data_IF_998280500551
#
_entry.id   IF_998280500551
#
_cell.length_a   1.000
_cell.length_b   1.000
_cell.length_c   1.000
_cell.angle_alpha   90.00
_cell.angle_beta   90.00
_cell.angle_gamma   90.00
#
_symmetry.space_group_name_H-M   'P 1'
#
loop_
_entity.id
_entity.type
_entity.pdbx_description
1 polymer ?
#
# COMPACT_ATOMS: atom_id res chain seq x y z
N UNK A 1 8.61 -5.26 11.15
CA UNK A 1 8.06 -5.23 9.73
C UNK A 1 7.62 -4.08 9.63
N UNK A 2 6.46 -3.83 10.59
CA UNK A 2 5.78 -2.11 10.49
C UNK A 2 6.91 -1.19 11.21
N UNK A 3 7.26 -1.42 12.47
CA UNK A 3 8.14 -0.21 12.91
C UNK A 3 8.58 0.24 12.55
N UNK A 4 10.00 -0.29 11.57
CA UNK A 4 10.75 0.54 10.85
C UNK A 4 10.10 1.85 9.61
N UNK A 5 9.16 1.53 8.93
CA UNK A 5 8.18 2.03 8.28
C UNK A 5 7.65 3.18 8.69
N UNK A 6 7.12 2.85 9.70
CA UNK A 6 6.58 4.09 10.74
C UNK A 6 7.22 5.03 11.41
N UNK A 7 8.31 4.42 12.13
CA UNK A 7 9.42 5.42 12.26
C UNK A 7 10.04 6.24 11.02
N UNK A 8 10.11 5.96 10.24
CA UNK A 8 11.24 6.78 9.12
C UNK A 8 9.98 7.89 8.64
N UNK A 9 8.83 7.48 8.70
CA UNK A 9 7.37 8.28 8.30
C UNK A 9 7.82 9.14 6.97
N UNK A 10 7.96 8.41 5.82
CA UNK A 10 8.20 8.24 4.18
C UNK A 10 7.61 7.84 3.85
N UNK A 11 6.62 6.88 4.10
CA UNK A 11 5.65 6.52 3.06
C UNK A 11 4.46 6.11 3.68
N UNK A 12 4.19 6.36 4.94
CA UNK A 12 3.10 6.10 5.27
C UNK A 12 2.49 7.30 6.08
N UNK A 13 1.20 7.41 6.08
CA UNK A 13 0.59 8.92 6.79
C UNK A 13 0.11 8.19 8.37
N UNK A 14 1.33 7.68 9.00
CA UNK A 14 1.04 7.53 10.05
C UNK A 14 1.92 8.28 11.43
N UNK A 15 1.69 8.33 12.54
CA UNK A 15 2.19 8.52 13.04
C UNK A 15 3.50 8.25 13.79
N UNK A 16 4.69 8.85 13.47
CA UNK A 16 6.18 8.32 13.70
C UNK A 16 6.01 7.81 15.28
N UNK A 17 5.58 8.00 16.36
CA UNK A 17 5.49 7.56 17.32
C UNK A 17 4.45 6.95 17.80
N UNK A 18 4.16 6.21 16.80
CA UNK A 18 2.54 5.22 16.97
C UNK A 18 2.92 4.16 17.88
N UNK A 19 1.98 4.08 18.71
CA UNK A 19 2.69 2.43 19.41
C UNK A 19 2.08 1.37 19.08
N UNK A 20 2.58 0.74 19.14
CA UNK A 20 2.88 -0.92 18.98
C UNK A 20 1.30 -1.85 18.71
N UNK A 21 0.92 -1.93 19.71
CA UNK A 21 -0.90 -1.87 19.81
C UNK A 21 -1.86 -0.58 18.93
N UNK A 22 -1.64 0.05 18.74
CA UNK A 22 -2.39 0.81 18.03
C UNK A 22 -2.07 0.58 16.38
N UNK A 23 -0.53 0.23 16.28
CA UNK A 23 -0.54 -0.17 14.75
C UNK A 23 -1.16 -1.58 13.86
N UNK A 24 -1.13 -2.15 15.23
CA UNK A 24 -1.41 -3.05 14.90
C UNK A 24 -2.99 -3.74 14.97
N UNK A 25 -3.51 -2.45 15.98
CA UNK A 25 -4.82 -2.03 15.60
C UNK A 25 -5.39 -2.01 14.03
N UNK A 26 -4.60 -0.98 13.50
CA UNK A 26 -4.57 -0.26 12.24
C UNK A 26 -5.01 -1.59 11.17
N UNK A 27 -3.24 -1.96 11.08
CA UNK A 27 -3.33 -3.35 9.53
C UNK A 27 -4.26 -4.13 10.05
N UNK A 28 -4.80 -4.65 11.38
CA UNK A 28 -5.40 -5.85 11.11
C UNK A 28 -7.24 -5.38 11.91
N UNK A 29 -7.30 -4.18 11.29
CA UNK A 29 -8.75 -3.60 11.02
C UNK A 29 -9.76 -4.66 10.85
N UNK A 30 -10.72 -4.81 11.23
CA UNK A 30 -11.92 -5.56 10.89
C UNK A 30 -11.98 -5.43 9.03
N UNK A 31 -12.61 -4.78 8.50
CA UNK A 31 -12.39 -4.62 7.70
C UNK A 31 -10.95 -5.15 6.44
N UNK A 32 -9.95 -5.32 7.24
CA UNK A 32 -8.77 -6.02 6.35
C UNK A 32 -8.81 -7.18 6.28
N UNK A 33 -8.47 -7.22 4.91
CA UNK A 33 -8.12 -9.26 4.71
C UNK A 33 -6.49 -8.80 4.59
N UNK A 34 -5.69 -9.65 5.63
CA UNK A 34 -4.13 -9.51 5.62
C UNK A 34 -3.91 -10.51 5.40
N UNK A 35 -2.23 -10.36 4.20
CA UNK A 35 -1.32 -11.31 3.75
C UNK A 35 -0.31 -11.54 4.54
N UNK A 36 0.50 -11.90 4.96
CA UNK A 36 1.91 -12.41 4.31
C UNK A 36 2.95 -13.03 3.80
N UNK A 37 3.77 -12.51 2.95
CA UNK A 37 4.65 -13.51 2.22
C UNK A 37 5.94 -13.84 3.51
N UNK A 38 6.13 -14.88 2.81
CA UNK A 38 6.76 -16.37 3.77
C UNK A 38 7.93 -16.28 3.11
N UNK A 39 9.24 -16.59 3.22
CA UNK A 39 10.11 -17.12 2.70
C UNK A 39 11.08 -18.26 3.83
N UNK A 40 10.75 -19.63 3.56
CA UNK A 40 10.34 -20.43 4.67
C UNK A 40 9.84 -20.01 5.68
N UNK A 41 9.92 -19.83 7.19
CA UNK A 41 8.88 -19.22 8.27
C UNK A 41 10.05 -18.07 8.68
N UNK A 42 10.25 -17.29 7.56
CA UNK A 42 10.93 -15.80 7.24
C UNK A 42 9.53 -14.87 6.80
N UNK A 43 8.96 -14.14 7.33
CA UNK A 43 7.88 -13.06 6.77
C UNK A 43 8.91 -11.80 6.70
N UNK A 44 8.62 -11.82 4.82
CA UNK A 44 9.54 -11.33 4.25
C UNK A 44 8.50 -9.62 3.92
N UNK A 45 7.16 -10.06 3.88
CA UNK A 45 6.51 -9.01 3.27
C UNK A 45 5.08 -9.04 4.34
N UNK A 46 4.35 -7.90 4.00
CA UNK A 46 2.68 -8.19 4.05
C UNK A 46 1.96 -7.04 3.29
N UNK A 47 0.86 -7.52 2.99
CA UNK A 47 -0.15 -6.05 2.82
C UNK A 47 -1.41 -6.55 2.95
N UNK A 48 -2.45 -5.29 3.28
CA UNK A 48 -3.86 -5.85 3.58
C UNK A 48 -4.88 -5.73 2.21
N UNK A 49 -5.85 -6.05 1.92
CA UNK A 49 -7.06 -6.07 0.50
C UNK A 49 -7.90 -5.11 1.30
N UNK A 50 -9.23 -5.02 1.22
CA UNK A 50 -9.98 -4.38 1.44
C UNK A 50 -10.97 -3.35 0.58
N UNK A 51 -12.12 -2.98 0.45
CA UNK A 51 -13.22 -1.69 -0.27
C UNK A 51 -12.39 -0.51 0.06
N UNK A 52 -12.43 0.54 -1.00
CA UNK A 52 -11.70 1.68 -0.45
C UNK A 52 -13.37 2.29 -0.23
N UNK A 53 -14.32 2.08 -0.39
CA UNK A 53 -15.58 2.84 0.01
C UNK A 53 -16.73 1.96 0.08
N UNK A 54 -17.42 2.31 1.01
CA UNK A 54 -18.46 1.17 1.21
C UNK A 54 -19.85 1.25 0.11
N UNK A 55 -20.86 1.05 0.27
CA UNK A 55 -21.86 1.38 -0.59
C UNK A 55 -21.97 0.98 -2.29
N UNK A 56 -22.16 2.22 -2.94
CA UNK A 56 -21.74 2.24 -4.06
C UNK A 56 -20.60 2.16 -5.11
N UNK A 57 -19.42 2.31 -3.93
CA UNK A 57 -17.96 2.79 -4.33
C UNK A 57 -17.35 0.80 -3.81
N UNK A 58 -18.11 -0.13 -3.10
CA UNK A 58 -17.61 -1.08 -2.74
C UNK A 58 -16.77 -2.00 -3.60
N UNK A 59 -16.93 -1.79 -4.91
CA UNK A 59 -16.61 -2.33 -6.08
C UNK A 59 -14.62 -2.25 -6.37
N UNK A 60 -13.98 -0.74 -5.84
CA UNK A 60 -12.85 -0.73 -5.91
C UNK A 60 -12.58 -0.88 -4.70
N UNK A 61 -10.94 -2.13 -4.86
CA UNK A 61 -10.32 -2.16 -3.83
C UNK A 61 -9.41 -1.45 -3.10
N UNK A 62 -8.51 -1.47 -2.47
CA UNK A 62 -7.32 -0.65 -1.91
C UNK A 62 -6.73 -1.59 -1.11
N UNK A 63 -5.39 -1.74 -1.53
CA UNK A 63 -4.22 -2.62 -0.24
C UNK A 63 -3.03 -1.62 0.15
N UNK A 64 -2.51 -1.42 1.14
CA UNK A 64 -1.23 -1.27 1.93
C UNK A 64 0.12 -2.44 1.93
N UNK A 65 1.09 -2.19 1.62
CA UNK A 65 1.57 -3.21 1.41
C UNK A 65 3.43 -2.39 2.27
N UNK A 66 3.80 -3.74 2.90
CA UNK A 66 5.11 -3.39 3.19
C UNK A 66 6.18 -4.65 3.61
N UNK A 67 7.63 -4.08 2.90
CA UNK A 67 8.22 -4.80 2.96
C UNK A 67 9.66 -5.17 4.33
N UNK A 68 9.41 -6.29 4.32
CA UNK A 68 10.62 -6.31 5.50
C UNK A 68 12.08 -5.53 5.27
N UNK A 69 12.85 -4.75 6.03
CA UNK A 69 14.05 -4.11 5.62
C UNK A 69 15.28 -5.20 5.00
N UNK A 70 15.26 -6.25 5.63
CA UNK A 70 16.13 -7.57 5.28
C UNK A 70 15.72 -8.11 4.02
N UNK A 71 14.55 -7.75 3.42
CA UNK A 71 14.21 -8.66 2.49
C UNK A 71 14.14 -7.38 1.38
N UNK A 72 14.70 -6.37 1.34
CA UNK A 72 14.34 -4.97 0.34
C UNK A 72 15.04 -5.52 -0.95
N UNK A 73 14.66 -5.02 -1.90
CA UNK A 73 15.47 -5.43 -3.55
C UNK A 73 14.95 -6.87 -3.79
N UNK A 74 14.38 -7.66 -3.31
CA UNK A 74 14.41 -9.45 -3.69
C UNK A 74 12.91 -9.17 -4.10
N UNK A 75 11.76 -8.79 -5.13
CA UNK A 75 11.05 -8.69 -5.88
C UNK A 75 9.55 -8.50 -5.00
N UNK A 76 10.04 -8.35 -3.07
CA UNK A 76 9.24 -8.66 -2.48
C UNK A 76 7.32 -8.12 -2.81
N UNK A 77 8.13 -6.91 -2.86
CA UNK A 77 6.74 -5.94 -3.12
C UNK A 77 6.24 -6.19 -4.80
N UNK A 78 6.61 -6.45 -5.72
CA UNK A 78 6.57 -7.36 -6.95
C UNK A 78 5.49 -7.94 -6.84
N UNK A 79 6.30 -9.28 -5.70
CA UNK A 79 5.23 -10.51 -5.29
C UNK A 79 3.83 -10.05 -4.89
N UNK A 80 3.70 -9.37 -4.08
CA UNK A 80 2.60 -8.56 -2.98
C UNK A 80 1.45 -8.22 -4.14
N UNK A 81 2.16 -7.17 -5.05
CA UNK A 81 0.93 -6.79 -5.72
C UNK A 81 0.54 -7.47 -6.70
N UNK A 82 1.20 -8.44 -7.32
CA UNK A 82 0.76 -9.45 -8.35
C UNK A 82 -0.63 -10.07 -7.76
N UNK A 83 -0.28 -10.61 -6.69
CA UNK A 83 -0.82 -11.77 -5.68
C UNK A 83 -2.03 -10.57 -5.19
N UNK A 84 -2.35 -9.61 -4.82
CA UNK A 84 -3.34 -8.65 -4.40
C UNK A 84 -3.99 -8.38 -5.85
N UNK A 85 -3.45 -8.52 -6.58
CA UNK A 85 -4.41 -7.92 -7.91
C UNK A 85 -5.77 -9.35 -8.15
N UNK A 86 -4.49 -10.32 -8.39
CA UNK A 86 -5.51 -11.64 -8.82
C UNK A 86 -6.58 -11.94 -6.82
N UNK A 87 -5.98 -11.86 -5.81
CA UNK A 87 -6.84 -11.68 -4.79
C UNK A 87 -8.09 -10.65 -5.09
N UNK A 88 -7.87 -9.61 -5.63
CA UNK A 88 -8.99 -8.63 -6.17
C UNK A 88 -9.43 -9.09 -7.02
N UNK A 89 -9.48 -9.66 -7.91
CA UNK A 89 -10.50 -10.51 -9.06
C UNK A 89 -11.46 -10.96 -8.58
N UNK A 90 -10.34 -12.47 -8.08
CA UNK A 90 -11.29 -13.27 -7.06
C UNK A 90 -12.13 -13.18 -5.92
N UNK A 91 -12.19 -11.93 -5.43
CA UNK A 91 -13.45 -11.38 -4.82
C UNK A 91 -14.17 -10.15 -5.75
N UNK A 92 -13.85 -10.11 -6.24
CA UNK A 92 -14.98 -9.64 -7.19
C UNK A 92 -14.78 -7.86 -7.71
N UNK A 93 -13.54 -7.61 -7.12
CA UNK A 93 -13.18 -5.94 -7.65
C UNK A 93 -13.17 -5.89 -8.64
N UNK A 94 -13.58 -4.44 -9.26
CA UNK A 94 -13.69 -4.24 -10.62
C UNK A 94 -12.37 -3.28 -11.01
N UNK A 95 -11.98 -2.56 -9.84
CA UNK A 95 -10.79 -1.87 -9.74
C UNK A 95 -10.12 -1.55 -8.53
N UNK A 96 -8.81 -1.30 -8.59
CA UNK A 96 -8.00 -1.09 -7.53
C UNK A 96 -7.59 0.69 -7.51
N UNK A 97 -7.66 1.27 -6.33
CA UNK A 97 -7.42 2.38 -6.31
C UNK A 97 -6.23 2.69 -4.70
N UNK A 98 -4.85 3.13 -5.24
CA UNK A 98 -4.39 3.78 -4.39
C UNK A 98 -4.38 4.93 -3.97
N UNK A 99 -5.24 5.61 -2.31
CA UNK A 99 -5.37 6.84 -2.43
C UNK A 99 -4.39 8.13 -1.86
N UNK A 100 -2.74 7.55 -1.54
CA UNK A 100 -2.28 8.26 -1.29
C UNK A 100 -0.70 7.87 -1.47
N UNK A 101 -0.64 7.79 -2.69
CA UNK A 101 1.12 7.63 -2.79
C UNK A 101 2.22 8.49 -2.70
N UNK A 102 2.84 8.28 -1.58
CA UNK A 102 3.58 9.85 -1.65
C UNK A 102 4.96 9.87 -2.79
N UNK A 103 4.71 11.37 -3.55
CA UNK A 103 5.86 11.17 -5.20
C UNK A 103 6.97 10.78 -4.75
N UNK A 104 8.00 11.20 -3.68
CA UNK A 104 9.34 10.44 -3.54
C UNK A 104 9.23 9.70 -2.96
N UNK A 105 8.38 8.71 -3.19
CA UNK A 105 8.27 6.86 -2.91
C UNK A 105 8.38 6.26 -4.67
N UNK A 106 9.32 6.71 -5.38
CA UNK A 106 9.75 7.05 -6.82
C UNK A 106 9.48 5.43 -6.97
N UNK A 107 10.17 4.13 -6.91
CA UNK A 107 10.09 3.26 -6.44
C UNK A 107 9.02 2.37 -6.69
N UNK A 108 8.09 2.79 -5.69
CA UNK A 108 6.53 2.39 -5.53
C UNK A 108 5.65 3.05 -6.55
N UNK A 109 5.62 3.87 -6.97
CA UNK A 109 4.76 4.88 -8.27
C UNK A 109 5.72 4.11 -9.28
N UNK A 110 6.89 3.59 -10.05
CA UNK A 110 7.65 2.94 -10.88
C UNK A 110 6.77 1.50 -10.62
N UNK A 111 7.03 0.90 -9.50
CA UNK A 111 6.27 -0.53 -9.71
C UNK A 111 4.66 -0.56 -9.80
N UNK A 112 3.99 0.43 -9.53
CA UNK A 112 2.36 0.22 -9.58
C UNK A 112 2.30 0.50 -11.16
N UNK A 113 3.11 1.68 -11.96
CA UNK A 113 3.10 1.74 -13.19
C UNK A 113 3.09 0.62 -14.21
N UNK A 114 4.22 -0.26 -13.59
CA UNK A 114 4.09 -1.64 -14.83
C UNK A 114 3.48 -2.29 -14.39
N UNK A 115 2.45 -2.32 -13.23
CA UNK A 115 1.29 -3.33 -12.73
C UNK A 115 0.22 -2.39 -13.81
N UNK A 116 0.20 -1.44 -14.61
CA UNK A 116 -1.01 -1.10 -15.54
C UNK A 116 -1.84 0.63 -14.65
N UNK A 117 -0.81 0.59 -13.25
CA UNK A 117 -1.76 1.70 -12.63
C UNK A 117 -1.80 2.78 -13.39
N UNK A 118 -2.38 4.15 -13.22
CA UNK A 118 -2.21 4.92 -13.53
C UNK A 118 -2.35 6.27 -12.61
N UNK A 119 -1.57 7.41 -12.58
CA UNK A 119 -1.91 8.49 -11.89
C UNK A 119 -2.80 9.04 -12.18
N UNK A 120 -3.95 9.24 -11.51
CA UNK A 120 -5.30 9.60 -12.25
C UNK A 120 -5.75 10.79 -10.86
N UNK A 121 -4.78 11.21 -10.19
CA UNK A 121 -4.73 12.68 -9.68
C UNK A 121 -3.05 12.92 -8.85
N UNK A 122 -3.05 14.28 -8.76
CA UNK A 122 -2.04 14.53 -7.60
C UNK A 122 -2.46 15.85 -6.58
N UNK A 123 -2.29 15.51 -5.70
CA UNK A 123 -2.54 16.25 -4.11
C UNK A 123 -1.20 17.46 -4.20
N UNK A 124 -1.69 18.52 -4.28
CA UNK A 124 0.25 19.18 -4.32
C UNK A 124 0.31 19.28 -2.51
N UNK A 125 1.49 19.02 -2.41
CA UNK A 125 2.16 19.46 -1.19
C UNK A 125 1.46 18.85 0.17
N UNK A 126 0.60 17.70 -0.33
CA UNK A 126 -0.15 16.94 0.81
C UNK A 126 0.50 15.95 1.74
N UNK A 127 1.60 15.62 1.71
CA UNK A 127 2.48 15.15 2.79
C UNK A 127 3.94 15.71 3.00
N UNK A 128 4.14 15.72 4.61
CA UNK A 128 5.39 16.75 4.89
C UNK A 128 6.58 15.36 5.36
N UNK A 129 7.43 15.54 4.06
CA UNK A 129 8.29 14.77 4.40
C UNK A 129 9.33 14.99 5.30
N UNK A 130 10.07 14.13 6.00
CA UNK A 130 10.71 14.19 7.39
C UNK A 130 12.26 15.20 6.86
N UNK A 131 12.64 14.83 5.71
CA UNK A 131 13.58 15.29 4.93
C UNK A 131 13.52 16.42 4.17
N UNK A 132 12.11 16.17 3.35
CA UNK A 132 12.13 17.27 1.97
C UNK A 132 11.41 18.03 1.90
N UNK A 133 10.49 18.22 3.05
CA UNK A 133 9.71 19.16 3.32
C UNK A 133 8.03 18.63 2.88
N UNK A 134 7.31 19.93 2.13
CA UNK A 134 5.81 19.18 1.79
C UNK A 134 6.37 19.31 0.39
N UNK A 135 5.96 17.54 -0.17
CA UNK A 135 5.54 16.85 -1.12
C UNK A 135 4.37 16.16 -1.54
N UNK A 136 4.29 16.46 -3.33
CA UNK A 136 2.88 15.87 -3.83
C UNK A 136 3.06 14.17 -3.17
N UNK A 137 1.36 13.88 -3.24
CA UNK A 137 1.00 12.78 -3.06
C UNK A 137 0.02 12.37 -4.63
N UNK A 138 0.42 11.13 -5.07
CA UNK A 138 -0.83 10.51 -6.41
C UNK A 138 -1.68 9.59 -5.75
N UNK A 139 -3.05 10.04 -6.52
CA UNK A 139 -3.65 8.91 -6.77
C UNK A 139 -3.70 7.99 -7.57
N UNK A 140 -3.60 6.89 -7.89
CA UNK A 140 -3.20 5.99 -8.63
C UNK A 140 -4.64 4.94 -8.96
N UNK A 141 -4.55 4.45 -9.73
CA UNK A 141 -6.22 3.89 -10.16
C UNK A 141 -5.80 2.45 -11.54
N UNK A 142 -5.85 1.42 -11.15
CA UNK A 142 -6.36 0.36 -12.07
C UNK A 142 -7.47 -0.38 -12.26
N UNK A 143 -7.99 -0.32 -13.69
CA UNK A 143 -9.27 -1.21 -13.86
C UNK A 143 -8.67 -2.77 -14.09
N UNK A 144 -9.39 -3.42 -13.41
CA UNK A 144 -9.78 -5.04 -13.17
C UNK A 144 -9.95 -5.81 -13.98
N UNK A 145 -11.40 -5.22 -13.89
CA UNK A 145 -12.26 -5.81 -15.16
C UNK A 145 -12.24 -5.38 -16.86
N UNK A 146 -11.58 -6.63 -16.79
CA UNK A 146 -11.73 -6.54 -18.67
C UNK A 146 -12.20 -7.76 -19.60
#
# INVERSE_FOLDING_TARGET
MLEPVIRAGETYTLPRDLQRDVALRFWFAPEHEVFVGLDGEHAIGTYFLRANQHGGGAHVANCGYITASDAEHRGVGRAMCAHSLEQARSRGFRAMQFNFVISTNERAVQLWQRFGFEIVGRLPHAFCHPQRGYVDAYVMYLQLDR
#
